data_IF_494151423055
#
_entry.id   IF_494151423055
#
_cell.length_a   1.000
_cell.length_b   1.000
_cell.length_c   1.000
_cell.angle_alpha   90.00
_cell.angle_beta   90.00
_cell.angle_gamma   90.00
#
_symmetry.space_group_name_H-M   'P 1'
#
loop_
_entity.id
_entity.type
_entity.pdbx_description
1 polymer ?
#
# COMPACT_ATOMS: atom_id res chain seq x y z
N UNK A 1 -10.96 -44.07 7.02
CA UNK A 1 -11.71 -42.99 6.67
C UNK A 1 -10.42 -42.05 6.27
N UNK A 2 -10.11 -41.70 4.89
CA UNK A 2 -9.03 -40.78 4.70
C UNK A 2 -9.93 -39.37 4.35
N UNK A 3 -9.10 -38.39 5.54
CA UNK A 3 -9.28 -37.24 5.50
C UNK A 3 -8.66 -36.39 3.55
N UNK A 4 -9.35 -36.44 2.91
CA UNK A 4 -9.15 -35.43 1.28
C UNK A 4 -8.86 -34.43 2.02
N UNK A 5 -7.38 -33.75 1.96
CA UNK A 5 -7.24 -32.37 2.45
C UNK A 5 -8.18 -31.19 1.34
N UNK A 6 -9.15 -30.67 1.92
CA UNK A 6 -9.68 -29.76 1.13
C UNK A 6 -8.83 -28.95 0.00
N UNK A 7 -8.67 -29.01 -0.95
CA UNK A 7 -8.08 -28.01 -2.12
C UNK A 7 -8.60 -26.70 -2.03
N UNK A 8 -7.49 -25.89 -1.22
CA UNK A 8 -8.15 -24.26 -1.10
C UNK A 8 -8.38 -24.14 -2.64
N UNK A 9 -9.65 -24.21 -2.99
CA UNK A 9 -9.80 -23.59 -4.44
C UNK A 9 -8.52 -21.90 -4.61
N UNK A 10 -7.79 -22.02 -4.87
CA UNK A 10 -7.09 -20.79 -5.58
C UNK A 10 -7.85 -20.22 -6.30
N UNK A 11 -8.62 -19.29 -6.20
CA UNK A 11 -9.54 -18.54 -6.91
C UNK A 11 -8.60 -17.28 -7.46
N UNK A 12 -7.87 -17.45 -8.67
CA UNK A 12 -7.10 -16.52 -9.09
C UNK A 12 -7.61 -15.36 -9.27
N UNK A 13 -7.53 -14.19 -8.16
CA UNK A 13 -8.16 -13.09 -8.59
C UNK A 13 -8.27 -12.14 -9.79
N UNK A 14 -9.51 -12.41 -10.21
CA UNK A 14 -10.05 -12.02 -11.62
C UNK A 14 -9.36 -11.00 -11.63
N UNK A 15 -9.07 -11.24 -13.60
CA UNK A 15 -7.86 -9.95 -13.99
C UNK A 15 -8.57 -8.23 -14.03
N UNK A 16 -10.02 -8.62 -13.79
CA UNK A 16 -11.29 -7.25 -13.61
C UNK A 16 -10.70 -6.24 -12.38
N UNK A 17 -10.24 -7.40 -11.59
CA UNK A 17 -9.84 -6.42 -10.21
C UNK A 17 -8.59 -5.98 -10.33
N UNK A 18 -7.74 -6.46 -11.10
CA UNK A 18 -6.13 -5.18 -11.36
C UNK A 18 -6.60 -4.20 -12.28
N UNK A 19 -7.15 -4.62 -13.18
CA UNK A 19 -7.61 -3.04 -14.16
C UNK A 19 -8.85 -2.32 -13.33
N UNK A 20 -9.29 -2.35 -12.45
CA UNK A 20 -10.20 -1.58 -11.27
C UNK A 20 -9.01 -1.08 -10.43
N UNK A 21 -8.44 -1.48 -9.94
CA UNK A 21 -7.20 -0.75 -9.01
C UNK A 21 -6.56 0.03 -9.56
N UNK A 22 -5.83 -0.55 -10.45
CA UNK A 22 -4.82 -0.25 -11.52
C UNK A 22 -4.82 1.23 -12.26
N UNK A 23 -6.48 1.13 -13.00
CA UNK A 23 -7.09 2.06 -13.49
C UNK A 23 -7.41 3.10 -12.82
N UNK A 24 -8.19 2.69 -11.84
CA UNK A 24 -8.79 3.87 -11.06
C UNK A 24 -7.74 4.74 -10.32
N UNK A 25 -6.37 3.85 -9.58
CA UNK A 25 -5.17 4.86 -9.76
C UNK A 25 -4.58 5.62 -10.91
N UNK A 26 -4.20 5.18 -12.06
CA UNK A 26 -3.77 5.82 -13.28
C UNK A 26 -5.09 7.07 -13.51
N UNK A 27 -6.21 7.07 -13.14
CA UNK A 27 -7.65 7.88 -13.82
C UNK A 27 -7.47 8.82 -12.53
N UNK A 28 -6.75 8.60 -10.78
CA UNK A 28 -6.67 9.95 -9.80
C UNK A 28 -5.62 10.57 -10.76
N UNK A 29 -4.50 10.12 -11.10
CA UNK A 29 -3.23 10.91 -11.41
C UNK A 29 -3.84 11.83 -12.44
N UNK A 30 -4.21 11.22 -13.65
CA UNK A 30 -4.65 12.28 -14.88
C UNK A 30 -5.45 13.21 -14.23
N UNK A 31 -6.77 12.91 -13.36
CA UNK A 31 -7.08 13.98 -12.46
C UNK A 31 -6.53 15.05 -11.84
N UNK A 32 -5.67 14.58 -11.06
CA UNK A 32 -4.89 15.98 -9.88
C UNK A 32 -3.77 16.26 -11.12
N UNK A 33 -3.47 16.12 -12.52
CA UNK A 33 -2.73 16.04 -13.56
C UNK A 33 -3.52 17.57 -14.31
N UNK A 34 -4.76 17.00 -14.02
CA UNK A 34 -5.68 18.41 -15.31
C UNK A 34 -6.20 19.20 -14.25
N UNK A 35 -6.61 19.06 -12.78
CA UNK A 35 -7.02 19.70 -12.22
C UNK A 35 -6.31 20.00 -10.65
N UNK A 36 -5.40 20.82 -10.64
CA UNK A 36 -4.69 21.26 -9.29
C UNK A 36 -5.65 22.14 -8.33
N UNK A 37 -6.63 22.85 -8.38
CA UNK A 37 -7.21 23.71 -7.84
C UNK A 37 -8.68 22.45 -6.84
N UNK A 38 -7.88 23.22 -5.50
CA UNK A 38 -8.88 22.06 -4.87
C UNK A 38 -8.32 21.18 -3.81
N UNK A 39 -7.15 21.13 -3.93
CA UNK A 39 -6.23 19.80 -3.24
C UNK A 39 -5.70 20.50 -1.70
N UNK A 40 -6.36 20.25 -0.61
CA UNK A 40 -5.55 20.93 0.57
C UNK A 40 -4.43 19.83 0.91
N UNK A 41 -4.12 18.81 -0.09
CA UNK A 41 -2.73 18.57 0.29
C UNK A 41 -1.91 19.07 -0.90
N UNK A 42 -0.34 18.73 -0.80
CA UNK A 42 0.55 19.01 -1.52
C UNK A 42 0.55 18.05 -2.77
N UNK A 43 0.37 18.35 -4.02
CA UNK A 43 0.30 17.58 -5.22
C UNK A 43 1.57 15.94 -5.09
N UNK A 44 2.29 16.25 -4.52
CA UNK A 44 2.78 15.33 -4.42
C UNK A 44 3.11 13.94 -3.20
N UNK A 45 1.81 14.47 -2.22
CA UNK A 45 1.60 13.68 -1.18
C UNK A 45 0.46 12.61 -1.72
N UNK A 46 -0.47 13.54 -2.75
CA UNK A 46 -1.50 13.02 -3.38
C UNK A 46 -1.16 12.44 -4.92
N UNK A 47 -0.18 12.09 -5.14
CA UNK A 47 0.73 11.43 -6.21
C UNK A 47 1.10 9.84 -5.82
N UNK A 48 1.97 9.95 -4.80
CA UNK A 48 2.29 9.25 -4.21
C UNK A 48 0.66 7.70 -3.23
N UNK A 49 -0.05 8.80 -2.61
CA UNK A 49 -1.43 8.02 -2.33
C UNK A 49 -1.69 7.48 -3.88
N UNK A 50 -2.24 7.76 -4.91
CA UNK A 50 -2.54 7.19 -6.10
C UNK A 50 -1.36 6.21 -6.81
N UNK A 51 -0.10 6.00 -6.57
CA UNK A 51 1.40 4.84 -6.70
C UNK A 51 0.12 3.98 -5.72
N UNK A 52 0.26 4.09 -5.00
CA UNK A 52 -0.74 3.26 -4.00
C UNK A 52 -1.65 1.86 -4.61
N UNK A 53 -2.77 2.40 -5.50
CA UNK A 53 -3.64 2.03 -6.15
C UNK A 53 -3.10 1.47 -7.64
N UNK A 54 -1.96 2.09 -8.26
CA UNK A 54 -1.28 1.32 -9.71
C UNK A 54 -0.75 0.06 -8.68
N UNK A 55 0.20 0.59 -7.81
CA UNK A 55 1.11 -0.95 -7.09
C UNK A 55 -0.10 -2.20 -6.71
N UNK A 56 -0.98 -1.43 -6.13
CA UNK A 56 -2.38 -2.44 -5.98
C UNK A 56 -3.01 -3.30 -7.04
N UNK A 57 -2.82 -2.61 -7.91
CA UNK A 57 -3.25 -3.36 -9.48
C UNK A 57 -1.90 -4.17 -9.61
N UNK A 58 -0.92 -3.69 -9.81
CA UNK A 58 0.06 -4.47 -10.46
C UNK A 58 0.64 -5.65 -9.36
N UNK A 59 -0.28 -5.95 -8.56
CA UNK A 59 0.35 -6.67 -7.03
C UNK A 59 -1.05 -7.84 -7.80
N UNK A 60 -2.05 -7.48 -7.91
CA UNK A 60 -2.90 -8.48 -8.56
C UNK A 60 -2.33 -8.81 -10.17
N UNK A 61 -2.26 -8.22 -10.70
CA UNK A 61 -1.79 -8.45 -12.43
C UNK A 61 -0.66 -9.23 -12.33
N UNK A 62 0.34 -9.38 -11.31
CA UNK A 62 1.50 -10.21 -11.34
C UNK A 62 1.43 -11.52 -10.61
N UNK A 63 0.52 -11.71 -9.41
CA UNK A 63 -0.07 -12.85 -8.98
C UNK A 63 -0.86 -13.41 -10.16
N UNK A 64 -1.91 -12.91 -11.82
CA UNK A 64 -2.28 -13.26 -12.45
C UNK A 64 -1.34 -13.90 -13.13
N UNK A 65 -0.08 -13.74 -13.51
CA UNK A 65 1.18 -13.98 -14.41
C UNK A 65 1.85 -15.14 -13.40
N UNK A 66 1.52 -15.29 -12.73
CA UNK A 66 2.02 -16.49 -11.50
C UNK A 66 3.92 -15.72 -11.05
N UNK A 67 3.89 -14.46 -11.58
CA UNK A 67 5.37 -13.67 -10.92
C UNK A 67 5.24 -13.55 -9.65
N UNK A 68 5.66 -14.65 -8.70
CA UNK A 68 5.63 -14.15 -7.39
C UNK A 68 6.67 -13.56 -6.63
N UNK A 69 7.81 -13.60 -7.69
CA UNK A 69 8.72 -12.13 -6.68
C UNK A 69 8.21 -10.60 -7.25
N UNK A 70 8.06 -10.56 -8.58
CA UNK A 70 7.26 -9.34 -8.91
C UNK A 70 5.80 -8.78 -8.03
N UNK A 71 5.44 -9.74 -7.25
CA UNK A 71 4.04 -9.33 -6.67
C UNK A 71 4.45 -9.05 -5.61
N UNK A 72 5.66 -9.75 -4.70
CA UNK A 72 6.24 -9.35 -3.45
C UNK A 72 7.00 -7.86 -3.43
N UNK A 73 7.67 -7.83 -4.47
CA UNK A 73 7.74 -6.33 -4.78
C UNK A 73 6.56 -5.25 -4.95
N UNK A 74 5.65 -5.27 -5.94
CA UNK A 74 4.48 -4.64 -5.34
C UNK A 74 4.07 -4.38 -4.64
N UNK A 75 3.90 -5.39 -3.71
CA UNK A 75 2.94 -5.84 -2.01
C UNK A 75 4.25 -4.70 -1.24
N UNK A 76 5.33 -4.70 -1.13
CA UNK A 76 6.25 -4.15 -0.56
C UNK A 76 6.11 -2.50 -0.99
N UNK A 77 6.19 -2.22 -2.24
CA UNK A 77 5.95 -0.83 -2.98
C UNK A 77 4.50 -0.19 -2.50
N UNK A 78 3.33 -0.77 -2.00
CA UNK A 78 2.32 -0.22 -1.59
C UNK A 78 2.21 -0.15 -0.16
N UNK A 79 2.98 -0.85 0.71
CA UNK A 79 3.19 -0.74 2.09
C UNK A 79 3.91 0.30 2.20
N UNK A 80 5.15 0.82 1.43
CA UNK A 80 6.42 2.06 1.38
C UNK A 80 5.16 3.43 1.05
N UNK A 81 4.54 3.18 0.44
CA UNK A 81 3.51 4.54 -0.52
C UNK A 81 2.58 5.00 0.64
N UNK A 82 1.95 3.98 1.03
CA UNK A 82 0.97 3.92 2.22
C UNK A 82 1.64 4.65 3.57
N UNK A 83 2.83 4.33 4.05
CA UNK A 83 3.74 5.07 4.95
C UNK A 83 3.97 6.42 4.74
N UNK A 84 4.04 6.78 3.76
CA UNK A 84 4.86 8.28 3.77
C UNK A 84 3.63 9.35 3.83
N UNK A 85 1.92 9.43 3.04
CA UNK A 85 1.41 9.93 3.59
C UNK A 85 0.57 9.94 5.63
N UNK A 86 0.90 8.85 6.23
CA UNK A 86 1.34 8.87 7.30
C UNK A 86 2.07 9.62 8.25
N UNK A 87 3.50 9.31 7.98
CA UNK A 87 4.83 9.99 8.23
C UNK A 87 4.01 11.44 8.10
N UNK A 88 3.95 11.78 6.80
CA UNK A 88 3.22 13.11 6.20
C UNK A 88 2.71 13.86 7.30
N UNK A 89 1.30 13.29 7.58
CA UNK A 89 0.20 13.72 8.73
C UNK A 89 0.80 13.99 10.09
N UNK A 90 1.96 13.14 10.21
CA UNK A 90 2.70 13.25 11.63
C UNK A 90 3.38 14.13 11.90
N UNK A 91 4.10 14.66 10.92
CA UNK A 91 5.46 15.97 10.65
C UNK A 91 4.39 17.22 11.00
N UNK A 92 3.36 17.08 10.68
CA UNK A 92 2.87 17.98 11.45
C UNK A 92 2.69 19.38 10.21
N UNK A 93 2.33 18.79 8.92
CA UNK A 93 1.65 19.38 7.89
C UNK A 93 -0.25 19.68 8.27
N UNK A 94 -0.37 21.40 8.62
CA UNK A 94 -1.22 21.82 8.80
C UNK A 94 -2.85 21.61 8.51
N UNK A 95 -3.20 20.26 8.14
CA UNK A 95 -4.16 19.54 7.69
C UNK A 95 -5.84 20.02 8.66
N UNK A 96 -6.59 20.52 8.10
CA UNK A 96 -7.89 21.20 8.47
C UNK A 96 -8.51 20.13 9.45
N UNK A 97 -9.56 20.70 10.29
CA UNK A 97 -10.65 20.13 11.03
C UNK A 97 -10.63 18.63 10.52
N UNK A 98 -9.76 17.36 11.19
CA UNK A 98 -9.80 16.38 11.11
C UNK A 98 -11.51 15.32 11.33
N UNK A 99 -12.24 14.88 10.42
CA UNK A 99 -13.57 14.82 10.82
C UNK A 99 -13.38 13.24 11.23
N UNK A 100 -13.46 12.58 12.51
CA UNK A 100 -13.31 11.01 12.51
C UNK A 100 -14.82 10.52 12.94
N UNK A 101 -15.15 9.56 11.70
CA UNK A 101 -16.45 8.93 11.18
C UNK A 101 -16.14 8.01 12.27
N UNK A 102 -17.04 7.33 13.48
CA UNK A 102 -17.34 6.25 14.09
C UNK A 102 -18.67 6.02 13.91
N UNK A 103 -18.58 5.29 12.77
CA UNK A 103 -20.18 4.35 12.35
C UNK A 103 -21.27 5.50 12.10
N UNK A 104 -21.86 5.86 13.70
CA UNK A 104 -22.69 6.93 13.75
C UNK A 104 -22.75 8.21 14.38
N UNK A 105 -21.75 7.93 15.02
CA UNK A 105 -21.18 9.67 15.09
C UNK A 105 -20.34 10.19 14.52
N UNK A 106 -20.34 11.45 13.96
CA UNK A 106 -19.15 12.01 13.42
C UNK A 106 -19.06 13.19 14.42
N UNK A 107 -17.46 12.95 14.65
CA UNK A 107 -17.09 13.98 16.08
C UNK A 107 -16.06 14.71 15.21
N UNK A 108 -15.79 16.14 15.37
CA UNK A 108 -14.85 16.92 15.23
C UNK A 108 -13.54 16.39 16.23
N UNK A 109 -13.00 15.72 15.70
CA UNK A 109 -11.75 14.98 16.09
C UNK A 109 -10.67 16.00 16.69
N UNK A 110 -9.87 15.88 17.47
CA UNK A 110 -8.89 17.08 17.94
C UNK A 110 -7.65 16.78 16.92
N UNK A 111 -7.19 17.57 16.48
CA UNK A 111 -6.32 17.20 15.48
C UNK A 111 -4.78 16.80 15.72
N UNK A 112 -4.65 16.30 17.18
CA UNK A 112 -3.80 15.63 17.90
C UNK A 112 -4.15 14.50 17.57
N UNK A 113 -5.31 13.96 17.71
CA UNK A 113 -5.87 12.46 17.71
C UNK A 113 -5.32 11.66 16.21
N UNK A 114 -5.85 12.52 15.50
CA UNK A 114 -5.21 12.07 13.84
C UNK A 114 -3.50 12.06 13.65
N UNK A 115 -2.99 13.25 14.25
CA UNK A 115 -1.79 12.93 14.25
C UNK A 115 -0.98 11.66 14.98
N UNK A 116 -1.60 11.18 16.24
CA UNK A 116 -1.15 10.42 16.89
C UNK A 116 -2.27 9.05 16.07
N UNK A 117 -2.85 8.71 15.53
CA UNK A 117 -3.34 7.49 14.88
C UNK A 117 -2.84 7.39 13.56
N UNK A 118 -2.98 8.50 12.38
CA UNK A 118 -2.28 8.24 10.73
C UNK A 118 -0.72 8.01 11.28
N UNK A 119 -0.07 8.99 12.53
CA UNK A 119 1.56 8.95 12.63
C UNK A 119 2.37 7.67 13.25
N UNK A 120 1.13 6.93 14.42
CA UNK A 120 1.58 6.10 14.68
C UNK A 120 1.33 4.85 13.95
N UNK A 121 0.75 5.01 12.72
CA UNK A 121 0.10 3.93 11.98
C UNK A 121 1.04 3.86 10.85
N UNK A 122 1.25 5.14 10.38
CA UNK A 122 2.54 5.21 9.26
C UNK A 122 3.97 4.54 9.94
N UNK A 123 4.23 5.01 11.00
CA UNK A 123 5.61 4.26 11.85
C UNK A 123 5.77 2.74 11.85
N UNK A 124 4.29 2.30 12.02
CA UNK A 124 4.16 1.06 12.41
C UNK A 124 4.52 0.07 10.68
N UNK A 125 3.60 0.82 9.59
CA UNK A 125 3.45 0.39 8.83
C UNK A 125 4.49 0.25 8.29
N UNK A 126 5.78 1.43 8.36
CA UNK A 126 7.10 1.23 7.90
C UNK A 126 8.53 0.59 8.65
N UNK A 127 8.10 0.82 9.66
CA UNK A 127 8.88 -0.77 10.37
C UNK A 127 8.61 -2.11 9.82
N UNK A 128 7.46 -2.68 9.70
CA UNK A 128 6.91 -3.77 9.05
C UNK A 128 7.34 -3.89 7.49
N UNK A 129 7.50 -2.83 6.68
CA UNK A 129 8.25 -2.64 5.52
C UNK A 129 9.30 -2.85 5.67
N UNK A 130 10.50 -1.70 6.33
CA UNK A 130 11.76 -2.25 6.67
C UNK A 130 12.13 -3.89 7.28
N UNK A 131 11.20 -4.28 8.06
CA UNK A 131 11.40 -5.61 8.28
C UNK A 131 11.11 -6.42 7.28
N UNK A 132 10.24 -6.79 6.27
CA UNK A 132 10.05 -7.50 5.37
C UNK A 132 11.19 -7.62 4.05
N UNK A 133 11.71 -6.30 3.65
CA UNK A 133 12.39 -5.88 3.66
C UNK A 133 14.08 -6.59 4.01
N UNK A 134 14.08 -6.36 4.71
CA UNK A 134 15.11 -7.21 5.27
C UNK A 134 15.40 -8.74 4.95
N UNK A 135 14.31 -9.26 5.35
CA UNK A 135 13.96 -10.68 5.64
C UNK A 135 13.64 -10.90 3.92
N UNK A 136 13.45 -10.53 2.96
CA UNK A 136 13.61 -10.80 1.49
C UNK A 136 15.28 -10.65 1.30
N UNK A 137 15.66 -9.46 1.55
CA UNK A 137 17.06 -9.40 1.28
C UNK A 137 18.30 -10.58 1.64
N UNK A 138 17.91 -10.88 3.03
CA UNK A 138 18.56 -12.30 3.75
C UNK A 138 17.94 -13.40 3.08
N UNK A 139 17.10 -13.63 2.40
CA UNK A 139 16.49 -14.37 1.81
C UNK A 139 17.22 -14.94 0.24
N UNK A 140 17.37 -13.34 -0.34
CA UNK A 140 17.92 -13.75 -1.59
C UNK A 140 19.59 -13.53 -1.25
N UNK A 141 20.25 -13.03 -0.32
CA UNK A 141 21.62 -13.64 0.10
C UNK A 141 21.91 -14.89 0.33
N UNK A 142 20.84 -15.53 1.52
CA UNK A 142 21.28 -17.10 1.43
C UNK A 142 21.40 -17.95 -0.11
N UNK A 143 20.35 -17.35 -0.81
CA UNK A 143 20.18 -17.88 -2.34
C UNK A 143 21.40 -17.92 -2.84
N UNK A 144 22.23 -16.36 -3.11
CA UNK A 144 23.11 -16.37 -3.81
C UNK A 144 24.72 -17.04 -3.82
N UNK A 145 24.73 -17.29 -1.77
CA UNK A 145 25.56 -17.55 -1.67
C UNK A 145 26.05 -19.52 -2.02
N UNK A 146 24.47 -20.01 -2.12
CA UNK A 146 24.57 -21.68 -1.56
C UNK A 146 24.72 -21.31 -3.68
N UNK A 147 24.69 -20.60 -4.99
CA UNK A 147 24.72 -20.70 -6.08
C UNK A 147 26.13 -20.90 -6.50
N UNK A 148 27.23 -20.31 -5.88
CA UNK A 148 28.53 -19.65 -5.65
C UNK A 148 29.13 -20.84 -5.25
N UNK A 149 29.04 -22.23 -5.08
CA UNK A 149 29.40 -23.13 -4.51
C UNK A 149 29.55 -24.31 -5.35
N UNK A 150 28.75 -24.18 -6.35
CA UNK A 150 28.83 -25.63 -7.78
C UNK A 150 29.15 -25.02 -8.69
#
# INVERSE_FOLDING_TARGET
MNNEPNAHQNTKPGWGFALLFGGAGAAMMVGMALVRDGLEAPLWVAEIAACTFVMAGLTIFFQWKGWMGLQRLAALGVVYCLSVPGLWIMAGADTGTCISSLGFLSREASNLECRIVFGIGGLITLAIAIGMTVAIMRMLFARYTSRKKD
#
